data_IF_471326574343
#
_entry.id   IF_471326574343
#
_cell.length_a   1.000
_cell.length_b   1.000
_cell.length_c   1.000
_cell.angle_alpha   90.00
_cell.angle_beta   90.00
_cell.angle_gamma   90.00
#
_symmetry.space_group_name_H-M   'P 1'
#
loop_
_entity.id
_entity.type
_entity.pdbx_description
1 polymer ?
#
# COMPACT_ATOMS: atom_id res chain seq x y z
N UNK A 1 24.77 -7.85 16.78
CA UNK A 1 24.10 -9.68 16.63
C UNK A 1 22.17 -9.33 17.25
N UNK A 2 22.30 -9.44 17.97
CA UNK A 2 21.16 -9.41 19.18
C UNK A 2 20.31 -7.80 18.14
N UNK A 3 20.64 -6.30 18.32
CA UNK A 3 20.24 -5.48 17.87
C UNK A 3 20.15 -5.51 16.34
N UNK A 4 20.63 -5.88 15.40
CA UNK A 4 20.16 -6.37 13.99
C UNK A 4 19.10 -7.53 14.01
N UNK A 5 18.64 -8.19 15.03
CA UNK A 5 17.47 -8.80 14.74
C UNK A 5 16.22 -8.39 15.41
N UNK A 6 16.66 -7.83 16.45
CA UNK A 6 15.67 -6.44 16.79
C UNK A 6 15.08 -5.64 15.44
N UNK A 7 15.88 -5.17 15.44
CA UNK A 7 15.70 -4.22 13.98
C UNK A 7 14.92 -4.94 12.71
N UNK A 8 15.10 -6.22 12.55
CA UNK A 8 14.90 -7.06 11.42
C UNK A 8 13.23 -7.29 11.80
N UNK A 9 13.26 -7.67 13.04
CA UNK A 9 11.98 -8.11 13.89
C UNK A 9 10.84 -6.97 13.53
N UNK A 10 10.94 -5.40 13.98
CA UNK A 10 10.81 -4.34 13.85
C UNK A 10 9.85 -4.49 12.22
N UNK A 11 10.81 -4.08 11.39
CA UNK A 11 10.25 -4.08 10.19
C UNK A 11 9.58 -5.12 9.94
N UNK A 12 9.83 -6.90 10.08
CA UNK A 12 8.71 -7.86 9.76
C UNK A 12 7.29 -7.54 10.25
N UNK A 13 7.62 -6.77 11.60
CA UNK A 13 6.08 -6.27 12.33
C UNK A 13 5.65 -5.41 11.65
N UNK A 14 6.21 -4.71 10.57
CA UNK A 14 5.50 -3.71 9.91
C UNK A 14 4.71 -4.45 8.44
N UNK A 15 5.68 -5.38 8.04
CA UNK A 15 5.31 -5.85 6.61
C UNK A 15 3.90 -6.50 7.07
N UNK A 16 3.97 -7.21 7.55
CA UNK A 16 2.66 -8.19 7.86
C UNK A 16 1.48 -8.05 7.81
N UNK A 17 0.92 -6.18 8.74
CA UNK A 17 -0.35 -5.75 8.67
C UNK A 17 -0.38 -5.45 7.04
N UNK A 18 1.08 -5.09 6.37
CA UNK A 18 0.36 -4.40 4.68
C UNK A 18 -0.06 -6.11 4.12
N UNK A 19 1.06 -6.83 4.38
CA UNK A 19 0.50 -8.13 3.53
C UNK A 19 -1.27 -8.49 3.36
N UNK A 20 -1.57 -8.58 5.26
CA UNK A 20 -3.09 -8.73 5.56
C UNK A 20 -3.83 -8.16 4.85
N UNK A 21 -3.57 -7.00 4.92
CA UNK A 21 -4.31 -5.43 3.80
C UNK A 21 -4.44 -5.79 2.54
N UNK A 22 -3.05 -6.10 2.11
CA UNK A 22 -3.04 -6.60 0.80
C UNK A 22 -4.34 -7.81 -0.02
N UNK A 23 -3.82 -8.87 1.17
CA UNK A 23 -4.86 -9.69 0.97
C UNK A 23 -6.43 -9.32 1.02
N UNK A 24 -6.74 -8.37 2.05
CA UNK A 24 -7.89 -8.08 2.52
C UNK A 24 -8.68 -7.18 0.77
N UNK A 25 -7.64 -6.58 0.70
CA UNK A 25 -8.09 -5.18 -0.48
C UNK A 25 -8.15 -5.81 -2.04
N UNK A 26 -7.38 -6.85 -2.26
CA UNK A 26 -7.52 -7.53 -3.47
C UNK A 26 -9.01 -8.43 -3.73
N UNK A 27 -9.42 -8.91 -2.87
CA UNK A 27 -10.48 -9.61 -2.67
C UNK A 27 -11.47 -8.58 -2.84
N UNK A 28 -11.50 -7.43 -3.12
CA UNK A 28 -12.55 -6.25 -3.14
C UNK A 28 -12.85 -5.60 -1.76
N UNK A 29 -12.36 -6.11 -0.72
CA UNK A 29 -13.03 -6.24 0.83
C UNK A 29 -12.31 -4.61 1.28
N UNK A 30 -12.42 -4.81 2.67
CA UNK A 30 -12.06 -3.76 3.54
C UNK A 30 -12.31 -1.85 2.85
N UNK A 31 -13.36 -1.16 2.01
CA UNK A 31 -13.03 -0.03 1.74
C UNK A 31 -12.92 0.59 2.61
N UNK A 32 -13.85 0.75 4.23
CA UNK A 32 -13.75 1.25 5.15
C UNK A 32 -12.67 1.89 5.62
N UNK A 33 -11.24 1.07 5.21
CA UNK A 33 -10.18 1.10 5.79
C UNK A 33 -8.88 2.47 4.55
N UNK A 34 -9.62 2.35 3.87
CA UNK A 34 -9.47 3.76 3.12
C UNK A 34 -9.67 5.23 3.28
N UNK A 35 -9.12 5.46 4.29
CA UNK A 35 -9.48 7.01 5.16
C UNK A 35 -10.24 7.91 4.23
N UNK A 36 -9.52 8.23 2.80
CA UNK A 36 -10.06 9.01 2.23
C UNK A 36 -11.67 8.83 1.49
N UNK A 37 -11.71 7.40 1.58
CA UNK A 37 -13.06 6.94 0.64
C UNK A 37 -14.17 6.48 2.11
N UNK A 38 -13.30 5.95 3.23
CA UNK A 38 -14.46 6.08 4.38
C UNK A 38 -15.14 7.80 5.09
N UNK A 39 -14.51 8.71 4.93
CA UNK A 39 -14.81 10.04 5.30
C UNK A 39 -15.87 10.43 4.25
N UNK A 40 -16.16 10.36 3.01
CA UNK A 40 -16.54 10.77 1.99
C UNK A 40 -18.13 10.22 2.24
N UNK A 41 -18.88 11.28 1.86
CA UNK A 41 -20.86 11.12 2.14
C UNK A 41 -21.20 10.16 0.97
N UNK A 42 -22.33 9.12 1.49
CA UNK A 42 -22.80 7.86 0.92
C UNK A 42 -23.10 8.32 -0.44
N UNK A 43 -23.52 9.73 -0.82
CA UNK A 43 -23.79 9.98 -2.16
C UNK A 43 -22.66 9.59 -2.73
N UNK A 44 -21.61 10.35 -2.59
CA UNK A 44 -20.86 10.21 -3.54
C UNK A 44 -19.89 8.85 -3.10
N UNK A 45 -19.79 8.36 -2.25
CA UNK A 45 -19.23 6.88 -2.58
C UNK A 45 -20.22 6.49 -3.60
N UNK A 46 -21.31 6.67 -4.15
CA UNK A 46 -21.96 6.10 -5.06
C UNK A 46 -21.12 5.97 -6.26
N UNK A 47 -20.40 6.88 -6.60
CA UNK A 47 -20.20 7.47 -7.83
C UNK A 47 -18.93 6.10 -7.70
N UNK A 48 -18.11 5.91 -6.78
CA UNK A 48 -17.05 4.84 -7.39
C UNK A 48 -16.95 3.70 -7.36
N UNK A 49 -16.08 3.06 -8.29
CA UNK A 49 -16.34 1.43 -8.15
C UNK A 49 -15.74 1.06 -7.54
N UNK A 50 -15.90 0.93 -6.43
CA UNK A 50 -15.42 0.25 -4.79
C UNK A 50 -14.29 -1.15 -5.09
N UNK A 51 -14.96 -2.28 -6.04
CA UNK A 51 -13.71 -3.24 -5.94
C UNK A 51 -12.87 -2.95 -6.33
N UNK A 52 -12.73 -2.15 -7.70
CA UNK A 52 -11.76 -1.65 -8.33
C UNK A 52 -11.01 -0.83 -7.35
N UNK A 53 -11.13 -0.09 -7.10
CA UNK A 53 -11.06 1.00 -5.86
C UNK A 53 -9.85 -0.24 -4.56
N UNK A 54 -10.62 -1.16 -3.90
CA UNK A 54 -10.02 -2.16 -3.06
C UNK A 54 -9.31 -3.30 -3.78
N UNK A 55 -9.39 -3.49 -5.18
CA UNK A 55 -7.95 -4.06 -5.97
C UNK A 55 -6.86 -3.60 -6.18
N UNK A 56 -6.98 -2.42 -6.33
CA UNK A 56 -5.90 -1.15 -6.39
C UNK A 56 -5.63 -0.78 -5.25
N UNK A 57 -5.61 -0.68 -4.36
CA UNK A 57 -5.31 -0.52 -2.70
C UNK A 57 -4.68 -1.75 -2.49
N UNK A 58 -5.14 -2.74 -2.77
CA UNK A 58 -4.38 -4.35 -2.45
C UNK A 58 -2.76 -4.55 -3.21
N UNK A 59 -2.71 -3.70 -4.73
CA UNK A 59 -1.63 -4.54 -5.15
C UNK A 59 -0.71 -2.82 -4.61
N UNK A 60 -1.40 -1.68 -4.12
CA UNK A 60 -0.44 -1.04 -3.50
C UNK A 60 0.23 -1.41 -2.27
N UNK A 61 -0.43 -1.82 -1.21
CA UNK A 61 -0.18 -2.90 -0.30
C UNK A 61 1.11 -4.14 -0.29
N UNK A 62 0.88 -4.60 -1.07
CA UNK A 62 1.98 -5.54 -1.73
C UNK A 62 3.12 -5.26 -2.28
N UNK A 63 3.14 -3.81 -3.37
CA UNK A 63 4.19 -3.65 -3.90
C UNK A 63 5.17 -2.55 -2.52
N UNK A 64 4.25 -2.26 -1.89
CA UNK A 64 4.91 -1.36 -0.60
C UNK A 64 5.56 -2.57 0.34
N UNK A 65 4.67 -3.67 0.48
CA UNK A 65 5.29 -4.36 1.78
C UNK A 65 6.80 -5.39 0.86
N UNK A 66 6.50 -5.80 -0.52
CA UNK A 66 7.80 -5.75 -1.17
C UNK A 66 9.33 -4.74 -1.16
N UNK A 67 8.88 -3.46 -0.88
CA UNK A 67 9.68 -2.50 -0.98
C UNK A 67 10.83 -2.50 -0.02
N UNK A 68 9.78 -2.96 1.49
CA UNK A 68 10.43 -3.13 2.90
C UNK A 68 11.52 -4.25 2.95
N UNK A 69 10.87 -5.31 2.17
CA UNK A 69 12.09 -6.31 2.14
C UNK A 69 13.20 -6.02 1.86
N UNK A 70 13.85 -5.05 1.36
CA UNK A 70 14.91 -4.80 0.96
C UNK A 70 15.93 -3.78 1.96
N UNK A 71 14.51 -3.51 2.94
CA UNK A 71 15.13 -2.96 4.26
C UNK A 71 15.76 -4.11 5.11
N UNK A 72 14.98 -5.40 4.97
CA UNK A 72 15.62 -6.50 5.93
C UNK A 72 16.65 -6.71 5.46
N UNK A 73 16.96 -7.14 4.03
CA UNK A 73 18.31 -7.51 3.05
C UNK A 73 19.28 -6.96 3.81
N UNK A 74 18.99 -5.17 3.59
CA UNK A 74 20.27 -4.03 3.81
C UNK A 74 20.61 -4.14 5.22
N UNK A 75 19.71 -4.57 6.23
CA UNK A 75 20.34 -5.22 7.60
C UNK A 75 20.86 -6.43 7.95
N UNK A 76 20.30 -7.44 6.91
CA UNK A 76 20.94 -8.73 6.87
C UNK A 76 22.45 -9.10 6.33
N UNK A 77 23.27 -7.92 5.37
CA UNK A 77 24.12 -8.21 4.00
C UNK A 77 24.81 -6.91 4.86
N UNK A 78 24.39 -5.78 5.34
CA UNK A 78 25.35 -4.26 5.56
C UNK A 78 25.19 -3.97 4.64
N UNK A 79 24.04 -3.74 3.84
CA UNK A 79 24.20 -3.02 2.41
C UNK A 79 23.30 -1.96 2.33
N UNK A 80 24.07 -0.42 3.05
CA UNK A 80 23.35 0.71 3.05
C UNK A 80 22.49 1.31 2.19
N UNK A 81 23.29 0.37 0.15
CA UNK A 81 22.63 0.65 -0.61
C UNK A 81 21.21 0.15 -1.11
N UNK A 82 20.94 -1.16 -0.29
CA UNK A 82 19.56 -1.84 -0.69
C UNK A 82 18.16 -0.75 0.52
N UNK A 83 18.73 -0.22 1.50
CA UNK A 83 18.07 0.47 2.46
C UNK A 83 17.65 1.73 1.43
N UNK A 84 18.30 2.05 0.66
CA UNK A 84 18.37 3.88 -0.07
C UNK A 84 17.66 3.01 -0.92
N UNK A 85 17.81 2.10 -1.59
CA UNK A 85 17.08 1.05 -2.96
C UNK A 85 15.18 1.18 -2.50
N UNK A 86 15.12 0.37 -1.35
CA UNK A 86 13.89 -0.09 -0.69
C UNK A 86 12.89 1.70 -0.23
N UNK A 87 13.89 2.49 -0.01
CA UNK A 87 13.12 3.82 -0.01
C UNK A 87 13.04 4.42 -1.04
N UNK A 88 13.68 4.42 -1.91
CA UNK A 88 13.41 5.30 -2.83
C UNK A 88 11.61 4.26 -3.89
N UNK A 89 11.65 2.99 -4.04
CA UNK A 89 10.76 2.07 -4.09
C UNK A 89 9.53 2.27 -3.39
N UNK A 90 9.86 2.68 -1.83
CA UNK A 90 8.45 3.06 -1.39
C UNK A 90 8.25 4.21 -1.44
N UNK A 91 8.74 5.45 -1.82
CA UNK A 91 8.21 6.86 -2.10
C UNK A 91 7.73 6.77 -3.39
N UNK A 92 8.20 6.12 -4.30
CA UNK A 92 8.02 6.54 -5.65
C UNK A 92 7.19 5.63 -5.51
N UNK A 93 6.09 4.12 -5.23
CA UNK A 93 4.67 3.33 -5.12
C UNK A 93 3.91 4.64 -4.13
N UNK A 94 3.95 5.09 -3.23
CA UNK A 94 3.70 6.37 -2.66
C UNK A 94 2.84 7.20 -3.26
N UNK A 95 3.32 7.96 -3.81
CA UNK A 95 3.43 8.80 -4.99
C UNK A 95 2.60 8.38 -5.92
N UNK A 96 2.80 7.38 -6.36
CA UNK A 96 1.89 6.67 -7.92
C UNK A 96 0.56 6.02 -7.09
N UNK A 97 0.57 5.50 -6.08
CA UNK A 97 -0.63 5.67 -5.69
C UNK A 97 -1.36 6.86 -4.62
N UNK A 98 -0.92 8.17 -4.71
CA UNK A 98 -2.02 9.05 -4.56
C UNK A 98 -1.99 10.00 -5.96
N UNK A 99 -1.03 9.94 -6.87
CA UNK A 99 -1.51 10.32 -8.12
C UNK A 99 -2.72 9.58 -8.85
N UNK A 100 -3.08 8.39 -8.84
CA UNK A 100 -3.73 7.64 -9.71
C UNK A 100 -4.73 7.32 -8.86
N UNK A 101 -5.27 8.27 -7.49
CA UNK A 101 -6.00 8.18 -7.28
C UNK A 101 -6.72 9.33 -7.59
N UNK A 102 -6.66 10.15 -7.50
CA UNK A 102 -6.42 11.38 -7.72
C UNK A 102 -6.55 12.09 -9.11
N UNK A 103 -6.28 11.29 -9.97
CA UNK A 103 -6.09 11.46 -11.71
C UNK A 103 -7.49 10.42 -12.25
N UNK A 104 -7.82 11.40 -12.60
CA UNK A 104 -8.90 11.08 -13.87
C UNK A 104 -10.35 10.09 -13.74
N UNK A 105 -10.57 10.56 -12.31
CA UNK A 105 -12.30 9.40 -12.45
C UNK A 105 -12.15 8.05 -12.21
N UNK A 106 -10.49 7.53 -12.43
CA UNK A 106 -10.50 6.10 -12.65
C UNK A 106 -10.99 5.20 -11.86
N UNK A 107 -11.76 5.33 -10.55
CA UNK A 107 -12.55 4.45 -9.72
C UNK A 107 -13.90 5.27 -9.88
N UNK A 108 -14.44 5.99 -10.75
CA UNK A 108 -15.50 6.08 -10.52
C UNK A 108 -15.89 5.69 -11.65
N UNK A 109 -17.69 5.11 -11.26
CA UNK A 109 -18.67 4.21 -12.06
C UNK A 109 -19.07 5.44 -13.41
N UNK A 110 -18.36 4.84 -14.75
CA UNK A 110 -18.94 4.88 -16.08
C UNK A 110 -20.45 5.56 -16.63
N UNK A 111 -21.60 4.76 -16.03
CA UNK A 111 -22.66 4.68 -15.64
C UNK A 111 -23.81 5.96 -15.48
N UNK A 112 -22.57 7.27 -14.94
CA UNK A 112 -23.33 8.19 -14.48
C UNK A 112 -23.05 9.52 -15.09
N UNK A 113 -21.90 9.25 -15.99
CA UNK A 113 -22.02 10.71 -16.94
C UNK A 113 -22.42 10.44 -18.26
#
# INVERSE_FOLDING_TARGET
MEDKIVLMIIIASCILPLVILGIVFINGKGSSLIAGFNTMSPEKKKEYDTIALCKFMGKIMFALSFSMVFWVLSVAYEMNGLFIIGLVLFVGIVIFAIVNVNTDNRFKNKKLS
#
